data_IF_231293985619
#
_entry.id   IF_231293985619
#
_cell.length_a   1.000
_cell.length_b   1.000
_cell.length_c   1.000
_cell.angle_alpha   90.00
_cell.angle_beta   90.00
_cell.angle_gamma   90.00
#
_symmetry.space_group_name_H-M   'P 1'
#
loop_
_entity.id
_entity.type
_entity.pdbx_description
1 polymer ?
#
# COMPACT_ATOMS: atom_id res chain seq x y z
N UNK A 1 -9.90 -5.17 3.67
CA UNK A 1 -9.06 -3.87 3.77
C UNK A 1 -8.19 -4.37 5.37
N UNK A 2 -9.04 -3.81 6.05
CA UNK A 2 -8.89 -4.25 7.63
C UNK A 2 -8.70 -5.13 8.10
N UNK A 3 -9.45 -6.03 7.86
CA UNK A 3 -9.40 -7.32 8.42
C UNK A 3 -8.80 -8.16 8.09
N UNK A 4 -8.27 -8.13 6.71
CA UNK A 4 -7.16 -8.71 6.30
C UNK A 4 -5.55 -8.37 6.61
N UNK A 5 -5.68 -7.42 7.55
CA UNK A 5 -3.98 -6.55 8.14
C UNK A 5 -3.80 -7.71 9.55
N UNK A 6 -2.75 -8.47 9.13
CA UNK A 6 -2.10 -9.14 10.76
C UNK A 6 -2.36 -7.99 11.79
N UNK A 7 -1.92 -6.91 11.97
CA UNK A 7 -2.66 -6.26 13.39
C UNK A 7 -3.48 -5.62 13.63
N UNK A 8 -4.30 -6.24 12.32
CA UNK A 8 -6.22 -5.35 12.78
C UNK A 8 -6.78 -6.25 14.02
N UNK A 9 -6.66 -7.20 13.96
CA UNK A 9 -7.24 -8.21 15.18
C UNK A 9 -6.44 -7.86 16.78
N UNK A 10 -5.34 -7.79 16.98
CA UNK A 10 -5.22 -6.95 18.07
C UNK A 10 -5.59 -5.80 18.37
N UNK A 11 -5.85 -4.85 17.42
CA UNK A 11 -5.99 -3.89 17.40
C UNK A 11 -7.63 -3.69 17.92
N UNK A 12 -8.34 -4.42 17.72
CA UNK A 12 -9.75 -4.80 18.13
C UNK A 12 -9.63 -5.23 19.33
N UNK A 13 -8.81 -6.19 20.03
CA UNK A 13 -8.99 -6.92 21.10
C UNK A 13 -8.53 -5.97 22.15
N UNK A 14 -7.66 -5.41 21.78
CA UNK A 14 -6.78 -4.58 22.85
C UNK A 14 -7.48 -3.51 23.11
N UNK A 15 -8.79 -3.03 21.97
CA UNK A 15 -9.79 -1.88 22.38
C UNK A 15 -11.16 -2.86 23.36
N UNK A 16 -11.24 -3.33 22.57
CA UNK A 16 -12.74 -4.02 23.03
C UNK A 16 -12.98 -4.64 24.48
N UNK A 17 -11.67 -4.48 24.73
CA UNK A 17 -11.08 -5.13 26.63
C UNK A 17 -10.67 -3.58 27.10
N UNK A 18 -10.96 -2.67 27.20
CA UNK A 18 -11.04 -1.31 27.80
C UNK A 18 -11.94 -1.29 28.69
N UNK A 19 -11.85 -1.01 30.06
CA UNK A 19 -12.99 -1.05 30.65
C UNK A 19 -13.84 0.17 30.39
N UNK A 20 -15.10 0.27 30.14
CA UNK A 20 -16.17 1.23 30.04
C UNK A 20 -17.00 1.45 31.17
N UNK A 21 -17.38 1.89 31.89
CA UNK A 21 -18.82 1.81 32.94
C UNK A 21 -19.98 2.91 32.68
N UNK A 22 -20.62 1.87 32.73
CA UNK A 22 -22.31 2.70 32.87
C UNK A 22 -23.75 1.72 32.46
N UNK A 23 -24.64 2.25 32.11
CA UNK A 23 -25.76 1.65 31.23
C UNK A 23 -25.00 1.15 30.27
N UNK A 24 -25.78 -0.40 29.76
CA UNK A 24 -25.55 -1.14 28.57
C UNK A 24 -24.67 -0.23 27.32
N UNK A 25 -26.09 0.47 26.91
CA UNK A 25 -26.44 1.23 25.71
C UNK A 25 -25.02 2.74 25.60
N UNK A 26 -24.91 3.07 27.05
CA UNK A 26 -23.54 3.56 27.31
C UNK A 26 -22.43 3.03 26.82
N UNK A 27 -22.36 2.11 27.46
CA UNK A 27 -20.71 1.13 27.62
C UNK A 27 -20.48 0.63 25.70
N UNK A 28 -21.48 0.27 25.36
CA UNK A 28 -21.52 0.51 23.30
C UNK A 28 -21.07 1.50 22.49
N UNK A 29 -21.97 2.43 23.09
CA UNK A 29 -22.07 3.64 22.15
C UNK A 29 -20.16 4.81 22.68
N UNK A 30 -19.88 4.27 24.25
CA UNK A 30 -18.38 4.99 24.15
C UNK A 30 -17.36 3.87 23.55
N UNK A 31 -17.22 2.83 24.01
CA UNK A 31 -16.29 1.83 22.93
C UNK A 31 -16.50 1.79 21.43
N UNK A 32 -17.75 1.68 21.03
CA UNK A 32 -17.62 2.50 19.14
C UNK A 32 -16.94 3.56 19.17
N UNK A 33 -17.17 4.20 19.67
CA UNK A 33 -16.72 5.76 19.44
C UNK A 33 -15.13 6.08 19.85
N UNK A 34 -14.56 5.21 20.86
CA UNK A 34 -13.22 4.96 20.97
C UNK A 34 -12.62 4.41 19.74
N UNK A 35 -12.96 3.07 19.30
CA UNK A 35 -12.65 2.48 18.83
C UNK A 35 -12.62 3.03 17.73
N UNK A 36 -13.88 4.21 17.04
CA UNK A 36 -13.73 4.61 15.84
C UNK A 36 -12.57 5.58 15.78
N UNK A 37 -11.91 5.99 16.74
CA UNK A 37 -10.95 7.03 17.20
C UNK A 37 -9.94 6.96 16.45
N UNK A 38 -9.63 5.47 17.39
CA UNK A 38 -8.37 4.75 17.29
C UNK A 38 -8.43 3.89 15.82
N UNK A 39 -8.92 3.48 15.17
CA UNK A 39 -9.31 2.88 13.84
C UNK A 39 -8.69 3.89 13.35
N UNK A 40 -9.28 5.29 13.00
CA UNK A 40 -8.84 6.49 11.98
C UNK A 40 -7.28 7.06 12.00
N UNK A 41 -7.03 6.41 13.61
CA UNK A 41 -5.17 6.85 13.98
C UNK A 41 -4.47 5.83 12.94
N UNK A 42 -4.78 4.08 13.09
CA UNK A 42 -4.27 2.95 12.88
C UNK A 42 -4.31 2.88 11.27
N UNK A 43 -5.47 3.43 11.02
CA UNK A 43 -5.48 3.50 9.25
C UNK A 43 -4.89 4.93 8.74
N UNK A 44 -4.18 5.67 9.41
CA UNK A 44 -3.43 6.64 8.74
C UNK A 44 -1.92 6.15 9.35
N UNK A 45 -1.59 5.80 9.96
CA UNK A 45 -0.38 5.19 10.53
C UNK A 45 0.61 3.76 9.61
N UNK A 46 -1.01 2.88 9.20
CA UNK A 46 -0.23 1.81 8.33
C UNK A 46 -0.72 2.08 6.98
N UNK A 47 -1.58 2.19 6.29
CA UNK A 47 -1.73 2.47 5.12
C UNK A 47 -1.35 4.18 4.35
N UNK A 48 -0.86 5.53 5.58
CA UNK A 48 -0.96 6.70 4.67
C UNK A 48 -1.66 7.16 4.01
N UNK A 49 -1.12 7.95 2.86
CA UNK A 49 -1.91 8.41 1.90
C UNK A 49 -2.15 7.38 1.05
N UNK A 50 -3.33 6.61 0.66
CA UNK A 50 -3.41 5.58 -0.24
C UNK A 50 -2.93 6.01 -1.75
N UNK A 51 -3.54 7.32 -2.33
CA UNK A 51 -3.80 7.65 -3.56
C UNK A 51 -2.46 8.60 -3.74
N UNK A 52 -1.70 8.45 -2.58
CA UNK A 52 -0.32 9.41 -3.22
C UNK A 52 0.97 7.91 -3.32
N UNK A 53 0.33 7.25 -2.14
CA UNK A 53 1.61 5.90 -2.79
C UNK A 53 0.67 4.84 -3.86
N UNK A 54 0.15 4.90 -4.41
CA UNK A 54 -0.50 4.45 -5.97
C UNK A 54 0.08 5.04 -6.87
N UNK A 55 -0.11 6.48 -6.67
CA UNK A 55 0.55 7.09 -7.90
C UNK A 55 2.11 7.06 -7.44
N UNK A 56 2.65 7.01 -6.63
CA UNK A 56 4.02 6.89 -6.64
C UNK A 56 4.45 4.91 -7.48
N UNK A 57 4.08 4.06 -6.93
CA UNK A 57 4.06 3.10 -7.35
C UNK A 57 3.60 3.08 -8.89
N UNK A 58 2.85 3.59 -9.51
CA UNK A 58 2.82 3.58 -10.97
C UNK A 58 3.60 4.40 -11.71
N UNK A 59 4.60 5.66 -10.93
CA UNK A 59 5.27 6.28 -11.36
C UNK A 59 6.72 5.36 -11.46
N UNK A 60 6.66 4.99 -10.66
CA UNK A 60 7.95 3.66 -10.78
C UNK A 60 8.24 2.40 -11.67
N UNK A 61 6.56 1.92 -11.57
CA UNK A 61 6.00 1.04 -12.63
C UNK A 61 6.59 1.30 -14.00
N UNK A 62 5.92 3.08 -14.71
CA UNK A 62 6.90 4.12 -15.48
C UNK A 62 7.77 3.97 -15.82
N UNK A 63 8.59 4.33 -14.84
CA UNK A 63 9.89 4.38 -15.18
C UNK A 63 10.55 3.02 -15.28
N UNK A 64 9.66 2.08 -14.67
CA UNK A 64 10.91 0.84 -14.99
C UNK A 64 10.70 -0.14 -16.28
N UNK A 65 9.64 0.37 -16.99
CA UNK A 65 8.48 -0.28 -18.20
C UNK A 65 9.79 0.94 -19.54
N UNK A 66 10.07 2.43 -19.02
CA UNK A 66 10.72 2.98 -19.90
C UNK A 66 12.06 2.79 -19.61
N UNK A 67 12.72 1.97 -18.66
CA UNK A 67 14.23 1.86 -18.47
C UNK A 67 14.27 0.54 -19.17
N UNK A 68 13.16 -0.56 -18.84
CA UNK A 68 13.46 -1.82 -19.82
C UNK A 68 13.42 -1.28 -21.24
N UNK A 69 12.72 -0.76 -22.13
CA UNK A 69 12.14 -0.73 -23.32
C UNK A 69 13.95 -0.15 -23.90
N UNK A 70 14.51 0.83 -23.18
CA UNK A 70 16.00 1.81 -23.45
C UNK A 70 16.86 0.46 -23.85
N UNK A 71 16.85 -0.51 -22.71
CA UNK A 71 17.70 -1.51 -23.07
C UNK A 71 17.56 -2.16 -24.30
N UNK A 72 16.38 -2.57 -24.49
CA UNK A 72 16.00 -3.77 -25.52
C UNK A 72 16.12 -2.94 -26.88
N UNK A 73 15.85 -1.55 -26.76
CA UNK A 73 16.11 -1.00 -28.22
C UNK A 73 17.81 -0.93 -28.28
N UNK A 74 18.45 -0.66 -27.21
CA UNK A 74 20.04 -1.01 -27.78
C UNK A 74 20.94 -1.91 -28.29
N UNK A 75 20.03 -3.28 -27.69
CA UNK A 75 20.39 -4.33 -27.49
C UNK A 75 20.39 -5.02 -29.48
N UNK A 76 18.80 -4.47 -29.75
CA UNK A 76 18.86 -4.45 -31.39
C UNK A 76 19.56 -3.34 -31.99
N UNK A 77 19.46 -2.75 -31.76
CA UNK A 77 20.88 -1.67 -32.18
C UNK A 77 22.31 -2.27 -32.55
N UNK A 78 22.46 -3.07 -31.25
CA UNK A 78 24.30 -3.60 -31.64
C UNK A 78 24.31 -5.12 -32.25
N UNK A 79 23.39 -5.85 -32.35
CA UNK A 79 22.77 -6.82 -33.30
C UNK A 79 22.51 -6.38 -34.81
N UNK A 80 21.81 -5.02 -35.13
CA UNK A 80 21.53 -4.57 -36.16
C UNK A 80 22.41 -4.75 -36.95
N UNK A 81 23.62 -3.91 -36.58
CA UNK A 81 25.46 -3.24 -36.68
C UNK A 81 26.10 -4.38 -36.91
N UNK A 82 25.77 -5.63 -36.38
CA UNK A 82 26.41 -6.86 -36.18
C UNK A 82 26.31 -7.51 -37.18
N UNK A 83 25.24 -7.25 -37.64
CA UNK A 83 24.53 -8.56 -39.05
C UNK A 83 24.77 -7.54 -40.20
N UNK A 84 24.49 -6.02 -39.89
CA UNK A 84 25.32 -5.65 -41.38
C UNK A 84 26.81 -5.44 -41.45
N UNK A 85 27.15 -6.04 -40.70
CA UNK A 85 28.86 -5.74 -40.91
C UNK A 85 29.49 -7.14 -41.25
N UNK A 86 28.75 -8.43 -41.35
CA UNK A 86 28.67 -9.83 -41.91
C UNK A 86 28.60 -9.56 -43.06
N UNK A 87 27.75 -8.75 -44.01
CA UNK A 87 27.27 -8.85 -45.08
C UNK A 87 28.35 -8.01 -45.81
N UNK A 88 29.31 -7.13 -45.73
CA UNK A 88 30.32 -6.76 -45.83
C UNK A 88 31.92 -7.16 -46.09
#
# INVERSE_FOLDING_TARGET
MWITYASYDSLLKDFWNLEVEGRPLHILVTKLKLFRFKLKIWNSQTFGNVHHNLHSLEDKILAAEAALEGGWLDDIGVELNRLKALHK
#
